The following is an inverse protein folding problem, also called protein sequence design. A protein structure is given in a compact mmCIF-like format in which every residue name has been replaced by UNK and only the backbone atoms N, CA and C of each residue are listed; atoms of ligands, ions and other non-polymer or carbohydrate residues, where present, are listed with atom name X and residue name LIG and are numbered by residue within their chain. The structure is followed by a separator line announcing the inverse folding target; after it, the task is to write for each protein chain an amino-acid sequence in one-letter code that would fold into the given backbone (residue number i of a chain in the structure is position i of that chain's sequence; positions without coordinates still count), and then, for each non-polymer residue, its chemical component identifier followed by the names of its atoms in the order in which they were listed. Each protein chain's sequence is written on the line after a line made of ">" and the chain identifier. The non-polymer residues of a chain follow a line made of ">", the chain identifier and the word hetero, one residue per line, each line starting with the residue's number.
data_IF_107322371703
#
_entry.id   IF_107322371703
#
_cell.length_a   1.000
_cell.length_b   1.000
_cell.length_c   1.000
_cell.angle_alpha   90.00
_cell.angle_beta   90.00
_cell.angle_gamma   90.00
#
_symmetry.space_group_name_H-M   'P 1'
#
loop_
_entity.id
_entity.type
_entity.pdbx_description
1 polymer ?
#
# COMPACT_ATOMS: atom_id res chain seq x y z
N UNK A 1 43.81 55.93 -19.78
CA UNK A 1 43.96 56.36 -21.28
C UNK A 1 44.27 55.49 -22.06
N UNK A 2 43.53 54.82 -23.09
CA UNK A 2 42.39 56.08 -23.88
C UNK A 2 41.80 54.54 -24.79
N UNK A 3 40.44 54.87 -24.71
CA UNK A 3 39.20 55.00 -25.33
C UNK A 3 39.31 54.12 -27.12
N UNK A 4 37.99 53.59 -26.71
CA UNK A 4 36.78 53.00 -27.77
C UNK A 4 37.37 52.89 -29.21
N UNK A 5 36.61 51.62 -29.19
CA UNK A 5 35.27 51.38 -30.17
C UNK A 5 34.00 49.91 -29.96
N UNK A 6 32.82 50.86 -30.11
CA UNK A 6 31.75 49.96 -29.52
C UNK A 6 31.74 49.66 -31.40
N UNK A 7 30.60 48.38 -31.06
CA UNK A 7 29.89 48.02 -32.15
C UNK A 7 28.73 46.59 -30.97
N UNK A 8 28.04 47.10 -30.91
CA UNK A 8 26.57 46.11 -30.29
C UNK A 8 26.03 45.82 -31.29
N UNK A 9 24.92 44.75 -31.55
CA UNK A 9 24.84 43.62 -32.38
C UNK A 9 23.74 43.93 -33.14
N UNK A 10 23.54 42.34 -33.89
CA UNK A 10 22.53 42.00 -34.90
C UNK A 10 22.55 40.87 -36.01
N UNK A 11 21.09 39.96 -36.44
CA UNK A 11 19.76 39.94 -35.80
C UNK A 11 19.72 38.20 -35.76
N UNK A 12 18.85 37.83 -34.86
CA UNK A 12 18.43 36.35 -35.18
C UNK A 12 17.93 35.99 -36.67
N UNK A 13 18.31 34.73 -37.28
CA UNK A 13 17.32 34.56 -38.37
C UNK A 13 16.55 33.79 -38.21
N UNK A 14 15.37 34.52 -38.68
CA UNK A 14 13.81 34.38 -39.08
C UNK A 14 13.22 33.31 -40.08
N UNK A 15 12.08 32.97 -39.25
CA UNK A 15 10.90 31.86 -39.69
C UNK A 15 11.34 32.11 -41.22
N UNK A 16 11.44 30.76 -42.06
CA UNK A 16 10.25 30.99 -42.96
C UNK A 16 8.92 30.78 -42.98
N UNK A 17 8.41 31.33 -43.32
CA UNK A 17 7.06 31.43 -43.91
C UNK A 17 6.83 30.85 -45.18
N UNK A 18 6.33 29.97 -45.48
CA UNK A 18 5.40 29.82 -46.71
C UNK A 18 4.56 29.20 -46.35
N UNK A 19 2.98 29.43 -47.52
CA UNK A 19 2.09 28.78 -47.47
C UNK A 19 2.03 27.23 -47.60
N UNK A 20 1.16 26.35 -47.30
CA UNK A 20 0.79 25.12 -47.24
C UNK A 20 -0.42 25.12 -47.52
N UNK A 21 -1.16 25.60 -48.76
CA UNK A 21 -2.36 25.14 -48.76
C UNK A 21 -2.98 23.85 -49.27
N UNK A 22 -3.72 23.59 -48.11
CA UNK A 22 -4.02 22.02 -48.27
C UNK A 22 -5.30 22.05 -48.49
N UNK A 23 -4.76 21.70 -50.09
CA UNK A 23 -6.38 21.03 -50.83
C UNK A 23 -6.83 19.91 -50.09
N UNK A 24 -8.19 20.40 -49.84
CA UNK A 24 -9.70 19.39 -49.37
C UNK A 24 -9.50 18.58 -50.91
N UNK A 25 -9.36 17.15 -50.04
CA UNK A 25 -9.69 15.76 -51.00
C UNK A 25 -11.14 15.77 -51.24
N UNK A 26 -12.23 15.98 -52.45
CA UNK A 26 -13.25 15.80 -52.88
C UNK A 26 -13.71 14.47 -52.19
N UNK A 27 -14.61 14.43 -51.25
CA UNK A 27 -15.63 13.73 -50.65
C UNK A 27 -15.92 12.81 -52.18
N UNK A 28 -15.69 11.91 -52.83
CA UNK A 28 -15.97 10.88 -53.76
C UNK A 28 -16.62 9.48 -53.18
N UNK A 29 -17.70 9.11 -52.85
CA UNK A 29 -18.98 8.37 -52.88
C UNK A 29 -18.34 7.25 -53.33
N UNK A 30 -17.40 5.96 -53.18
CA UNK A 30 -17.37 4.75 -53.87
C UNK A 30 -17.94 3.89 -52.76
N UNK A 31 -19.41 3.96 -53.55
CA UNK A 31 -20.12 2.46 -53.15
C UNK A 31 -19.29 1.10 -53.48
N UNK A 32 -18.78 0.66 -52.20
CA UNK A 32 -18.41 -0.33 -52.29
C UNK A 32 -19.72 -1.27 -51.61
N UNK A 33 -19.85 -2.23 -53.83
CA UNK A 33 -20.91 -3.52 -53.81
C UNK A 33 -20.35 -4.72 -52.40
N UNK A 34 -21.12 -4.64 -51.50
CA UNK A 34 -20.93 -5.98 -50.87
C UNK A 34 -21.67 -7.49 -51.59
N UNK A 35 -21.27 -8.16 -52.29
CA UNK A 35 -21.61 -9.32 -53.24
C UNK A 35 -22.20 -9.93 -52.14
N UNK A 36 -23.26 -10.89 -52.36
CA UNK A 36 -24.53 -10.99 -52.48
C UNK A 36 -23.91 -12.65 -52.25
N UNK A 37 -24.43 -13.06 -50.85
CA UNK A 37 -24.08 -14.52 -50.48
C UNK A 37 -25.50 -15.07 -49.67
N UNK A 38 -25.65 -16.08 -50.81
CA UNK A 38 -26.98 -16.69 -50.67
C UNK A 38 -27.95 -16.93 -49.50
N UNK A 39 -28.82 -15.85 -49.11
CA UNK A 39 -30.05 -16.37 -48.49
C UNK A 39 -30.66 -17.84 -48.23
N UNK A 40 -30.40 -18.82 -46.94
CA UNK A 40 -31.24 -20.09 -47.32
C UNK A 40 -32.66 -19.67 -46.44
N UNK A 41 -33.43 -19.81 -47.43
CA UNK A 41 -35.23 -19.94 -47.39
C UNK A 41 -34.88 -21.32 -45.88
N UNK A 42 -35.61 -21.04 -45.32
CA UNK A 42 -36.24 -22.21 -44.60
C UNK A 42 -38.04 -21.65 -43.93
N UNK A 43 -39.11 -22.20 -44.09
CA UNK A 43 -40.58 -22.25 -44.09
C UNK A 43 -41.11 -21.74 -42.25
N UNK A 44 -42.13 -21.03 -42.53
CA UNK A 44 -42.32 -20.67 -41.12
C UNK A 44 -43.65 -21.82 -41.17
N UNK A 45 -42.85 -22.70 -39.95
CA UNK A 45 -43.97 -23.57 -39.71
C UNK A 45 -44.60 -23.42 -38.10
N UNK A 46 -45.91 -22.81 -38.51
CA UNK A 46 -47.14 -23.34 -37.08
C UNK A 46 -47.33 -24.33 -36.64
N UNK A 47 -47.20 -24.86 -35.49
CA UNK A 47 -47.53 -26.08 -35.12
C UNK A 47 -48.52 -25.51 -34.16
N UNK A 48 -49.74 -25.28 -34.57
CA UNK A 48 -50.59 -26.26 -33.68
C UNK A 48 -50.47 -27.61 -33.59
N UNK A 49 -50.92 -28.22 -32.84
CA UNK A 49 -50.98 -29.22 -31.66
C UNK A 49 -51.10 -29.01 -30.43
N UNK A 50 -52.15 -30.10 -30.18
CA UNK A 50 -53.54 -30.00 -29.50
C UNK A 50 -52.34 -30.95 -28.25
N UNK A 51 -53.31 -30.04 -26.89
CA UNK A 51 -52.87 -30.37 -25.29
C UNK A 51 -53.31 -31.65 -25.46
N UNK A 52 -52.70 -32.90 -24.79
CA UNK A 52 -53.02 -34.07 -24.48
C UNK A 52 -53.63 -33.78 -22.65
N UNK A 53 -54.63 -34.06 -22.43
CA UNK A 53 -54.94 -33.95 -20.86
C UNK A 53 -54.70 -35.08 -20.24
N UNK A 54 -53.51 -35.69 -20.39
CA UNK A 54 -53.29 -36.81 -19.78
C UNK A 54 -51.83 -36.59 -18.97
N UNK A 55 -51.51 -35.62 -18.57
CA UNK A 55 -50.41 -35.42 -18.17
C UNK A 55 -50.21 -34.49 -16.96
N UNK A 56 -50.72 -33.80 -16.04
CA UNK A 56 -50.80 -32.89 -15.06
C UNK A 56 -51.57 -33.37 -14.06
N UNK A 57 -51.28 -34.01 -12.96
CA UNK A 57 -52.22 -34.16 -11.55
C UNK A 57 -52.49 -33.21 -10.99
N UNK A 58 -51.49 -31.86 -11.04
CA UNK A 58 -51.74 -30.71 -10.24
C UNK A 58 -52.02 -29.19 -10.78
N UNK A 59 -52.68 -29.85 -12.46
CA UNK A 59 -53.27 -28.35 -13.11
C UNK A 59 -54.31 -27.81 -12.06
N UNK A 60 -54.37 -27.53 -11.19
CA UNK A 60 -56.02 -26.79 -10.57
C UNK A 60 -55.80 -25.36 -11.35
N UNK A 61 -57.11 -24.88 -12.41
CA UNK A 61 -56.93 -23.99 -13.00
C UNK A 61 -56.99 -22.83 -12.42
N UNK A 62 -57.16 -21.31 -13.17
CA UNK A 62 -56.78 -20.11 -12.38
C UNK A 62 -58.57 -19.68 -11.85
N UNK A 63 -58.26 -19.72 -9.86
CA UNK A 63 -59.66 -19.40 -9.33
C UNK A 63 -59.56 -17.59 -9.35
N UNK A 64 -60.67 -17.31 -9.41
CA UNK A 64 -61.08 -15.79 -10.09
C UNK A 64 -61.04 -14.85 -8.33
N UNK A 65 -60.97 -13.58 -7.93
CA UNK A 65 -60.97 -12.98 -7.34
C UNK A 65 -60.52 -12.41 -6.52
N UNK A 66 -59.48 -11.59 -5.98
CA UNK A 66 -58.24 -10.51 -5.00
C UNK A 66 -58.37 -9.19 -5.61
N UNK A 67 -59.17 -8.32 -5.00
CA UNK A 67 -58.94 -7.06 -5.03
C UNK A 67 -57.48 -6.50 -5.01
N UNK A 68 -57.22 -5.34 -5.10
CA UNK A 68 -55.86 -4.72 -5.01
C UNK A 68 -56.15 -3.75 -4.05
N UNK A 69 -55.81 -3.40 -2.77
CA UNK A 69 -55.46 -2.72 -1.37
C UNK A 69 -54.52 -1.97 -1.33
N UNK A 70 -54.54 -0.74 -1.90
CA UNK A 70 -53.12 0.37 -1.79
C UNK A 70 -53.15 0.56 -0.53
N UNK A 71 -52.25 0.44 0.51
CA UNK A 71 -51.87 1.42 1.51
C UNK A 71 -51.24 1.24 2.12
N UNK A 72 -49.74 2.40 1.90
CA UNK A 72 -48.77 2.65 3.01
C UNK A 72 -47.32 1.38 3.25
N UNK A 73 -46.25 1.82 3.12
CA UNK A 73 -45.34 2.29 3.34
C UNK A 73 -44.86 2.02 5.02
N UNK A 74 -43.19 1.67 4.95
CA UNK A 74 -42.52 1.09 5.91
C UNK A 74 -42.43 -0.12 6.46
N UNK A 75 -41.51 -0.91 6.62
CA UNK A 75 -40.68 -1.93 7.15
C UNK A 75 -40.02 -3.08 6.45
N UNK A 76 -38.63 -3.39 6.51
CA UNK A 76 -37.68 -4.53 6.13
C UNK A 76 -38.06 -5.18 4.67
N UNK A 77 -37.07 -5.24 4.05
CA UNK A 77 -37.02 -5.90 3.01
C UNK A 77 -37.09 -7.32 3.33
N UNK A 78 -38.25 -8.11 3.43
CA UNK A 78 -37.66 -9.70 3.39
C UNK A 78 -37.25 -10.17 2.69
N UNK A 79 -36.49 -11.33 2.87
CA UNK A 79 -35.85 -12.48 2.42
C UNK A 79 -36.46 -13.02 1.17
N UNK A 80 -36.68 -12.85 0.21
CA UNK A 80 -37.18 -13.81 -1.17
C UNK A 80 -37.16 -15.22 -0.72
N UNK A 81 -38.89 -15.58 -1.07
CA UNK A 81 -38.82 -16.67 -0.32
C UNK A 81 -38.52 -17.90 -1.38
N UNK A 82 -38.14 -18.21 -2.16
CA UNK A 82 -38.61 -18.77 -3.45
C UNK A 82 -37.26 -19.55 -3.62
N UNK A 83 -37.73 -20.98 -3.88
CA UNK A 83 -36.53 -21.79 -3.80
C UNK A 83 -35.21 -21.46 -4.79
N UNK A 84 -34.35 -22.01 -4.68
CA UNK A 84 -33.10 -21.96 -5.51
C UNK A 84 -33.29 -21.91 -7.18
N UNK A 85 -33.62 -20.73 -7.97
CA UNK A 85 -32.94 -21.22 -9.31
C UNK A 85 -32.41 -21.75 -10.18
N UNK A 86 -32.23 -23.21 -10.26
CA UNK A 86 -31.71 -23.97 -11.23
C UNK A 86 -30.51 -24.66 -10.81
N UNK A 87 -30.29 -25.93 -10.52
CA UNK A 87 -29.43 -26.55 -10.13
C UNK A 87 -28.16 -27.02 -10.87
N UNK A 88 -28.65 -26.60 -12.25
CA UNK A 88 -27.35 -27.22 -13.02
C UNK A 88 -26.72 -25.69 -13.73
N UNK A 89 -26.88 -24.44 -13.46
CA UNK A 89 -26.47 -23.60 -13.84
C UNK A 89 -24.47 -23.71 -13.33
N UNK A 90 -24.09 -23.61 -13.93
CA UNK A 90 -22.21 -23.41 -14.18
C UNK A 90 -22.26 -21.92 -13.08
N UNK A 91 -22.73 -21.16 -13.36
CA UNK A 91 -22.57 -19.76 -12.64
C UNK A 91 -23.35 -19.65 -11.35
N UNK A 92 -23.07 -20.37 -10.07
CA UNK A 92 -23.89 -20.02 -8.84
C UNK A 92 -24.24 -18.65 -8.54
N UNK A 93 -25.64 -18.30 -8.00
CA UNK A 93 -25.74 -17.79 -7.33
C UNK A 93 -25.77 -16.24 -7.09
N UNK A 94 -24.96 -15.69 -8.04
CA UNK A 94 -24.90 -14.27 -8.13
C UNK A 94 -25.80 -13.25 -9.36
N UNK A 95 -26.90 -13.03 -8.94
CA UNK A 95 -27.90 -12.42 -9.57
C UNK A 95 -27.26 -11.24 -9.62
N UNK A 96 -26.50 -10.32 -10.76
CA UNK A 96 -26.41 -9.13 -11.05
C UNK A 96 -27.80 -8.27 -11.61
N UNK A 97 -28.13 -7.25 -11.49
CA UNK A 97 -29.10 -6.78 -12.12
C UNK A 97 -29.22 -6.73 -13.47
N UNK A 98 -30.23 -6.98 -14.11
CA UNK A 98 -29.99 -6.72 -15.77
C UNK A 98 -29.32 -5.15 -16.46
N UNK A 99 -28.16 -5.48 -17.07
CA UNK A 99 -27.44 -4.25 -17.21
C UNK A 99 -26.19 -4.17 -16.22
N UNK A 100 -26.09 -4.62 -15.13
CA UNK A 100 -25.00 -4.37 -14.33
C UNK A 100 -23.74 -4.93 -15.05
N UNK A 101 -22.83 -4.41 -16.01
CA UNK A 101 -21.77 -4.65 -16.12
C UNK A 101 -20.40 -4.33 -15.18
N UNK A 102 -19.68 -5.24 -14.67
CA UNK A 102 -18.63 -4.80 -13.83
C UNK A 102 -18.20 -4.23 -14.65
N UNK A 103 -17.69 -4.62 -15.65
CA UNK A 103 -16.55 -3.72 -16.63
C UNK A 103 -16.77 -2.04 -17.16
N UNK A 104 -18.24 -1.99 -16.81
CA UNK A 104 -18.93 -0.27 -16.90
C UNK A 104 -18.75 0.63 -15.59
N UNK A 105 -18.63 -0.15 -14.29
CA UNK A 105 -18.30 0.57 -13.21
C UNK A 105 -17.24 1.15 -13.04
N UNK A 106 -16.05 0.28 -13.66
CA UNK A 106 -14.85 0.69 -13.30
C UNK A 106 -14.78 1.82 -14.64
N UNK A 107 -15.93 1.95 -15.68
CA UNK A 107 -15.44 3.17 -16.58
C UNK A 107 -16.22 4.54 -15.70
N UNK A 108 -17.02 4.39 -15.01
CA UNK A 108 -17.72 5.69 -14.34
C UNK A 108 -16.75 5.79 -13.28
N UNK A 109 -16.31 4.94 -12.49
CA UNK A 109 -14.91 5.32 -11.24
C UNK A 109 -13.78 5.85 -12.24
N UNK A 110 -13.55 5.29 -13.37
CA UNK A 110 -12.19 5.64 -14.17
C UNK A 110 -12.76 7.64 -14.87
N UNK A 111 -13.75 7.89 -15.21
CA UNK A 111 -13.89 9.11 -15.57
C UNK A 111 -13.98 9.83 -14.47
N UNK A 112 -14.53 9.37 -13.00
CA UNK A 112 -14.59 10.34 -12.14
C UNK A 112 -13.25 10.68 -11.42
N UNK A 113 -12.57 9.32 -11.46
CA UNK A 113 -10.98 9.45 -10.93
C UNK A 113 -11.19 8.81 -9.23
N UNK A 114 -11.92 8.30 -9.18
CA UNK A 114 -12.03 7.36 -7.86
C UNK A 114 -11.39 6.08 -7.85
N UNK A 115 -10.73 6.16 -6.19
CA UNK A 115 -9.88 5.16 -6.31
C UNK A 115 -10.69 4.17 -5.08
N UNK A 116 -10.82 2.96 -5.47
CA UNK A 116 -11.38 2.03 -4.12
C UNK A 116 -10.74 0.97 -4.16
N UNK A 117 -9.41 0.40 -4.96
CA UNK A 117 -8.31 -0.43 -4.55
C UNK A 117 -7.08 0.25 -4.86
N UNK A 118 -6.85 0.38 -3.73
CA UNK A 118 -4.87 0.78 -3.77
C UNK A 118 -3.83 0.03 -3.53
N UNK A 119 -3.12 -0.29 -4.28
CA UNK A 119 -1.86 -1.80 -3.62
C UNK A 119 -0.81 -0.67 -3.57
N UNK A 120 0.19 -0.96 -2.08
CA UNK A 120 1.49 -0.17 -1.97
C UNK A 120 2.28 -1.36 -1.73
N UNK A 121 3.31 -0.75 -2.93
CA UNK A 121 4.31 -1.96 -2.58
C UNK A 121 5.70 -1.32 -2.10
N UNK A 122 6.02 -1.69 -1.08
CA UNK A 122 6.58 -0.61 -0.21
C UNK A 122 8.08 -1.82 0.23
N UNK A 123 9.37 -0.91 -0.42
CA UNK A 123 10.74 -1.18 -0.04
C UNK A 123 10.84 -1.29 1.09
N UNK A 124 12.05 -1.74 1.48
CA UNK A 124 13.01 -2.03 3.05
C UNK A 124 12.77 -3.00 4.29
N UNK A 125 13.17 -2.93 5.39
CA UNK A 125 12.30 -3.28 6.55
C UNK A 125 11.27 -2.81 7.60
N UNK A 126 11.73 -3.07 8.60
CA UNK A 126 10.32 -2.64 9.70
C UNK A 126 10.65 -0.84 9.30
N UNK A 127 11.52 -0.36 9.52
CA UNK A 127 11.69 1.08 9.60
C UNK A 127 11.02 1.88 8.40
N UNK A 128 11.27 1.90 7.39
CA UNK A 128 10.70 2.01 6.22
C UNK A 128 9.08 2.14 6.01
N UNK A 129 8.71 0.67 6.56
CA UNK A 129 7.40 0.49 6.48
C UNK A 129 6.70 0.96 7.53
N UNK A 130 7.04 1.61 8.85
CA UNK A 130 6.51 2.08 9.53
C UNK A 130 6.29 3.52 8.95
N UNK A 131 7.72 3.92 8.22
CA UNK A 131 7.43 5.59 7.95
C UNK A 131 6.47 6.06 6.52
N UNK A 132 5.65 4.92 5.92
CA UNK A 132 4.86 4.59 4.98
C UNK A 132 3.62 4.70 5.64
N UNK A 133 3.04 4.30 7.34
CA UNK A 133 2.11 4.69 7.53
C UNK A 133 1.26 6.18 7.55
N UNK A 134 2.00 7.17 7.63
CA UNK A 134 1.45 8.70 6.69
C UNK A 134 0.70 8.05 5.91
N UNK A 135 1.17 7.75 5.03
CA UNK A 135 1.04 7.46 3.28
C UNK A 135 -0.37 7.04 3.14
N UNK A 136 -0.57 5.58 4.13
CA UNK A 136 -1.79 4.85 4.39
C UNK A 136 -3.13 5.86 4.61
N UNK A 137 -2.94 6.44 5.82
CA UNK A 137 -4.11 7.50 6.18
C UNK A 137 -4.36 8.44 5.23
N UNK A 138 -3.24 8.78 4.57
CA UNK A 138 -3.39 9.88 3.67
C UNK A 138 -4.64 9.44 2.33
N UNK A 139 -4.28 8.49 1.97
CA UNK A 139 -4.76 7.51 0.83
C UNK A 139 -6.30 7.33 1.49
N UNK A 140 -6.71 6.98 3.22
CA UNK A 140 -8.20 6.77 3.51
C UNK A 140 -8.66 7.79 3.52
N UNK A 141 -8.20 9.07 3.66
CA UNK A 141 -8.66 10.13 4.14
C UNK A 141 -9.10 11.07 3.05
N UNK A 142 -8.27 10.39 1.62
CA UNK A 142 -8.56 11.65 0.30
C UNK A 142 -9.37 10.07 0.45
N UNK A 143 -9.78 9.07 0.05
CA UNK A 143 -10.94 8.41 -0.46
C UNK A 143 -11.27 7.49 0.62
N UNK A 144 -12.80 7.71 0.73
CA UNK A 144 -13.24 7.34 1.72
C UNK A 144 -13.94 6.12 1.20
N UNK A 145 -14.03 4.82 1.80
CA UNK A 145 -13.78 3.66 1.69
C UNK A 145 -12.86 2.69 0.61
N UNK A 146 -11.47 3.44 0.88
CA UNK A 146 -10.49 2.68 -0.50
C UNK A 146 -10.04 1.42 0.94
N UNK A 147 -10.03 0.43 -0.21
CA UNK A 147 -9.32 -0.68 0.20
C UNK A 147 -7.85 -0.35 0.22
N UNK A 148 -7.00 -0.76 1.03
CA UNK A 148 -5.34 -0.78 0.83
C UNK A 148 -4.80 -1.96 1.06
N UNK A 149 -4.48 -2.79 0.10
CA UNK A 149 -3.31 -3.89 -0.32
C UNK A 149 -2.02 -3.52 0.52
N UNK A 150 -1.13 -4.01 0.51
CA UNK A 150 0.70 -3.77 0.77
C UNK A 150 1.13 -5.17 0.45
N UNK A 151 1.85 -5.02 -0.15
CA UNK A 151 2.87 -5.83 -0.81
C UNK A 151 4.69 -5.03 -0.29
N UNK A 152 4.95 -6.07 1.06
CA UNK A 152 6.57 -6.28 1.43
C UNK A 152 7.35 -7.07 1.53
N UNK A 153 8.37 -6.51 2.00
CA UNK A 153 9.51 -8.03 2.58
C UNK A 153 8.60 -8.63 3.75
N UNK A 154 8.84 -10.36 3.65
CA UNK A 154 8.59 -10.77 5.06
C UNK A 154 8.38 -9.99 6.18
N UNK A 155 9.53 -10.06 6.08
CA UNK A 155 9.98 -8.68 7.18
C UNK A 155 9.05 -7.78 7.74
N UNK A 156 9.28 -6.44 6.77
CA UNK A 156 8.27 -5.56 6.67
C UNK A 156 7.19 -5.31 6.73
N UNK A 157 6.34 -6.72 6.57
CA UNK A 157 5.07 -7.02 6.40
C UNK A 157 4.13 -7.17 7.75
N UNK A 158 4.96 -7.30 8.96
CA UNK A 158 4.69 -7.96 10.54
C UNK A 158 4.20 -6.36 10.86
N UNK A 159 5.27 -5.22 10.43
CA UNK A 159 4.59 -4.03 10.86
C UNK A 159 3.16 -3.62 10.58
N UNK A 160 2.60 -4.01 9.34
CA UNK A 160 1.05 -3.88 8.98
C UNK A 160 0.13 -4.64 10.28
N UNK A 161 0.26 -5.24 11.24
CA UNK A 161 0.03 -5.67 12.00
C UNK A 161 -0.62 -4.49 13.59
N UNK A 162 -0.11 -3.58 13.11
CA UNK A 162 -0.10 -2.26 14.28
C UNK A 162 -0.96 -1.51 13.11
N UNK A 163 -0.95 -1.73 11.45
CA UNK A 163 -2.16 -0.43 11.10
C UNK A 163 -3.54 -1.05 11.13
N UNK A 164 -4.40 -0.53 11.51
CA UNK A 164 -5.89 -0.19 11.39
C UNK A 164 -6.64 -0.58 9.93
N UNK A 165 -5.57 0.48 9.53
CA UNK A 165 -6.18 0.92 7.94
C UNK A 165 -5.73 0.19 6.45
N UNK A 166 -4.78 -1.25 6.51
CA UNK A 166 -4.40 -2.37 6.17
C UNK A 166 -5.87 -3.35 5.82
N UNK A 167 -5.84 -3.74 4.99
CA UNK A 167 -7.10 -4.83 4.56
C UNK A 167 -5.98 -5.88 4.48
N UNK A 168 -5.50 -6.30 3.79
CA UNK A 168 -4.43 -7.17 3.46
C UNK A 168 -3.06 -6.85 3.28
N UNK A 169 -1.85 -7.82 3.90
CA UNK A 169 -0.64 -7.60 3.61
C UNK A 169 -0.09 -8.86 3.04
N UNK A 170 0.53 -9.08 1.52
CA UNK A 170 1.24 -9.86 1.12
C UNK A 170 2.55 -9.86 1.33
N UNK A 171 3.21 -10.69 1.15
CA UNK A 171 4.99 -10.92 1.49
C UNK A 171 5.18 -11.37 0.26
N UNK A 172 5.92 -10.40 -0.02
CA UNK A 172 6.70 -10.52 -1.12
C UNK A 172 8.14 -9.47 -1.42
N UNK A 173 9.23 -10.06 -1.34
CA UNK A 173 10.36 -9.37 -1.34
C UNK A 173 10.50 -8.24 -2.68
N UNK A 174 10.21 -6.57 -2.67
CA UNK A 174 10.18 -5.79 -3.57
C UNK A 174 11.90 -5.39 -4.11
N UNK A 175 13.00 -5.83 -2.54
CA UNK A 175 14.54 -5.54 -3.31
C UNK A 175 14.79 -6.67 -3.50
N UNK A 176 14.24 -7.67 -4.00
CA UNK A 176 15.04 -8.92 -4.61
C UNK A 176 15.44 -8.45 -5.94
N UNK A 177 16.89 -8.20 -6.13
CA UNK A 177 17.38 -7.88 -7.65
C UNK A 177 16.91 -9.36 -8.95
N UNK A 178 16.81 -10.51 -8.31
CA UNK A 178 16.42 -11.56 -9.41
C UNK A 178 15.90 -12.58 -8.72
N UNK A 179 14.42 -11.90 -8.57
CA UNK A 179 13.27 -13.08 -8.05
C UNK A 179 13.29 -14.02 -8.71
N UNK A 180 12.62 -15.18 -8.37
CA UNK A 180 12.40 -16.55 -9.14
C UNK A 180 11.61 -16.22 -10.10
N UNK A 181 11.53 -16.33 -11.45
CA UNK A 181 10.31 -16.45 -12.35
C UNK A 181 9.11 -16.72 -11.84
N UNK A 182 8.87 -18.03 -11.28
CA UNK A 182 7.86 -18.72 -10.70
C UNK A 182 6.71 -17.89 -9.51
N UNK A 183 8.26 -17.37 -8.81
CA UNK A 183 7.37 -16.40 -7.60
C UNK A 183 7.28 -14.77 -8.59
N UNK A 184 7.90 -14.50 -9.38
CA UNK A 184 7.03 -13.49 -10.07
C UNK A 184 5.77 -13.57 -10.74
N UNK A 185 5.65 -14.76 -11.45
CA UNK A 185 4.50 -14.68 -12.28
C UNK A 185 3.36 -15.00 -11.27
N UNK A 186 3.35 -15.47 -9.81
CA UNK A 186 2.38 -15.77 -8.97
C UNK A 186 2.27 -14.73 -8.62
N UNK A 187 3.19 -13.86 -8.49
CA UNK A 187 2.70 -12.41 -7.71
C UNK A 187 2.08 -11.14 -8.75
N UNK A 188 2.31 -11.38 -9.84
CA UNK A 188 1.69 -10.67 -10.99
C UNK A 188 0.27 -11.31 -11.20
N UNK A 189 0.55 -12.78 -11.10
CA UNK A 189 -1.52 -13.21 -11.18
C UNK A 189 -2.30 -12.84 -9.73
N UNK A 190 -1.48 -12.68 -8.33
CA UNK A 190 -2.31 -12.07 -7.49
C UNK A 190 -2.81 -10.65 -7.95
N UNK A 191 -1.67 -9.41 -8.03
CA UNK A 191 -1.62 -8.44 -8.42
C UNK A 191 -2.95 -8.09 -9.47
N UNK A 192 -2.81 -8.97 -10.48
CA UNK A 192 -3.85 -8.95 -11.68
C UNK A 192 -5.14 -9.37 -11.41
N UNK A 193 -5.38 -10.56 -10.53
CA UNK A 193 -6.53 -10.91 -10.10
C UNK A 193 -7.40 -9.69 -9.15
N UNK A 194 -6.51 -8.93 -8.57
CA UNK A 194 -7.45 -8.43 -7.58
C UNK A 194 -7.78 -6.98 -7.97
N UNK A 195 -7.36 -6.50 -9.07
CA UNK A 195 -7.37 -4.93 -9.85
C UNK A 195 -7.65 -4.09 -9.25
N UNK A 196 -6.35 -3.23 -9.21
CA UNK A 196 -6.49 -2.21 -8.26
C UNK A 196 -6.55 -0.58 -9.03
N UNK A 197 -7.24 0.30 -8.91
CA UNK A 197 -6.85 1.40 -9.81
C UNK A 197 -5.97 2.54 -9.27
N UNK A 198 -5.27 2.12 -8.24
CA UNK A 198 -3.58 3.25 -7.72
C UNK A 198 -2.88 1.90 -7.39
N UNK A 199 -1.98 1.93 -8.16
CA UNK A 199 -0.67 1.55 -6.86
C UNK A 199 0.40 2.48 -7.03
N UNK A 200 1.07 2.39 -5.41
CA UNK A 200 1.90 3.27 -5.12
C UNK A 200 3.28 2.35 -4.93
N UNK A 201 4.56 2.89 -5.23
CA UNK A 201 5.68 2.18 -4.59
C UNK A 201 6.75 2.81 -4.06
N UNK A 202 7.31 2.61 -2.90
CA UNK A 202 8.34 2.86 -2.58
C UNK A 202 9.98 3.04 -3.19
N UNK A 203 9.59 1.61 -4.30
CA UNK A 203 10.94 1.29 -4.62
C UNK A 203 11.30 2.31 -5.55
N UNK A 204 12.76 2.17 -5.51
CA UNK A 204 13.34 2.68 -7.14
C UNK A 204 13.19 2.16 -7.81
N UNK A 205 12.15 2.17 -8.74
CA UNK A 205 11.99 1.95 -10.33
C UNK A 205 12.92 1.88 -10.71
N UNK A 206 13.71 1.31 -11.40
CA UNK A 206 14.14 1.24 -12.77
C UNK A 206 13.34 -0.06 -13.94
N UNK A 207 13.61 0.30 -15.30
CA UNK A 207 12.81 -0.45 -15.98
C UNK A 207 11.93 -1.72 -15.43
N UNK A 208 12.73 -2.57 -15.01
CA UNK A 208 11.81 -3.99 -14.59
C UNK A 208 11.25 -3.79 -13.61
N UNK A 209 11.24 -2.93 -12.83
CA UNK A 209 10.02 -2.60 -11.50
C UNK A 209 9.25 -1.77 -12.19
N UNK A 210 9.00 -1.15 -13.37
CA UNK A 210 8.00 -0.51 -13.89
C UNK A 210 7.44 -0.84 -15.01
N UNK A 211 8.18 -2.16 -15.70
CA UNK A 211 7.18 -3.14 -16.15
C UNK A 211 6.70 -3.97 -15.19
N UNK A 212 7.18 -4.56 -14.18
CA UNK A 212 6.19 -5.27 -13.30
C UNK A 212 4.85 -4.33 -12.94
N UNK A 213 4.89 -3.30 -12.70
CA UNK A 213 3.92 -2.43 -12.11
C UNK A 213 2.85 -2.41 -13.38
N UNK A 214 3.62 -2.02 -14.51
CA UNK A 214 2.38 -1.86 -15.76
C UNK A 214 1.67 -3.24 -15.77
N UNK A 215 2.47 -4.28 -16.08
CA UNK A 215 1.80 -5.92 -16.46
C UNK A 215 0.42 -6.34 -15.13
N UNK A 216 0.36 -5.60 -14.14
CA UNK A 216 -0.77 -5.79 -13.02
C UNK A 216 -2.06 -5.00 -13.87
N UNK A 217 -2.05 -4.08 -14.99
CA UNK A 217 -3.23 -3.88 -15.30
C UNK A 217 -3.83 -2.51 -14.14
N UNK A 218 -2.95 -2.02 -13.49
CA UNK A 218 -3.72 -1.40 -12.99
C UNK A 218 -3.67 0.30 -13.31
N UNK A 219 -4.51 0.93 -13.17
CA UNK A 219 -4.73 2.29 -13.90
C UNK A 219 -3.66 3.32 -13.51
N UNK A 220 -4.10 3.76 -12.35
CA UNK A 220 -2.76 4.79 -11.50
C UNK A 220 -1.67 4.18 -11.64
N UNK A 221 -0.38 4.34 -11.68
CA UNK A 221 0.84 3.42 -11.07
C UNK A 221 1.81 4.79 -10.85
N UNK A 222 2.50 4.53 -9.57
CA UNK A 222 2.82 5.68 -9.15
C UNK A 222 4.20 5.65 -8.29
N UNK A 223 5.36 5.85 -8.62
CA UNK A 223 6.68 5.15 -7.95
C UNK A 223 7.79 5.98 -7.78
N UNK A 224 8.76 6.02 -6.90
CA UNK A 224 9.99 6.91 -7.03
C UNK A 224 10.98 6.16 -8.20
N UNK A 225 11.85 6.90 -8.90
CA UNK A 225 12.87 6.43 -9.58
C UNK A 225 13.91 6.93 -9.71
N UNK A 226 15.03 6.09 -10.24
CA UNK A 226 16.17 6.52 -9.99
C UNK A 226 16.68 7.76 -10.39
N UNK A 227 17.54 8.22 -9.80
CA UNK A 227 18.05 9.60 -10.16
C UNK A 227 19.03 9.45 -11.58
N UNK A 228 19.60 8.47 -11.99
CA UNK A 228 20.37 8.10 -13.00
C UNK A 228 19.66 7.59 -14.06
N UNK A 229 20.51 7.63 -15.15
CA UNK A 229 19.98 6.91 -16.64
C UNK A 229 19.39 5.60 -16.20
N UNK A 230 19.78 4.77 -15.40
CA UNK A 230 18.93 3.56 -14.77
C UNK A 230 17.27 3.54 -15.02
N UNK A 231 16.56 5.21 -14.74
CA UNK A 231 15.45 4.98 -14.51
C UNK A 231 14.79 5.50 -16.22
N UNK A 232 15.76 5.27 -17.30
CA UNK A 232 15.43 5.51 -18.51
C UNK A 232 14.16 4.57 -19.22
N UNK A 233 13.34 5.27 -19.77
CA UNK A 233 12.66 4.27 -20.39
C UNK A 233 11.00 4.04 -19.12
N UNK A 234 11.16 4.51 -18.22
CA UNK A 234 10.60 4.18 -16.80
C UNK A 234 9.14 4.93 -17.02
N UNK A 235 8.83 6.11 -17.39
CA UNK A 235 8.30 7.23 -17.45
C UNK A 235 7.21 6.76 -18.64
N UNK A 236 7.37 6.03 -19.60
CA UNK A 236 6.66 5.22 -20.92
C UNK A 236 5.51 4.05 -19.83
N UNK A 237 5.88 3.71 -18.99
CA UNK A 237 4.84 2.53 -18.03
C UNK A 237 4.42 3.07 -16.43
N UNK A 238 5.05 3.61 -16.31
CA UNK A 238 4.55 4.63 -14.78
C UNK A 238 3.82 5.89 -15.26
N UNK A 239 2.43 6.20 -14.54
CA UNK A 239 1.78 7.67 -14.82
C UNK A 239 2.36 8.67 -14.26
N UNK A 240 3.00 8.78 -12.78
CA UNK A 240 3.58 9.86 -12.20
C UNK A 240 4.96 9.09 -11.74
N UNK A 241 5.88 9.95 -11.67
CA UNK A 241 7.49 9.81 -11.35
C UNK A 241 7.91 10.44 -10.65
N UNK A 242 8.56 10.37 -9.17
CA UNK A 242 9.17 10.60 -7.89
C UNK A 242 10.64 10.90 -8.58
N UNK A 243 11.78 12.17 -8.21
CA UNK A 243 13.18 11.94 -8.46
C UNK A 243 13.56 12.28 -6.94
N UNK A 244 14.39 11.21 -6.24
CA UNK A 244 14.80 11.44 -5.00
C UNK A 244 16.42 12.10 -5.44
N UNK A 245 16.56 12.54 -4.26
CA UNK A 245 17.80 13.66 -4.31
C UNK A 245 18.92 12.38 -3.94
N UNK A 246 18.75 11.32 -3.94
CA UNK A 246 19.87 9.99 -3.19
C UNK A 246 19.21 8.95 -3.83
N UNK A 247 20.19 7.83 -4.47
CA UNK A 247 20.02 6.63 -4.80
C UNK A 247 19.56 5.35 -4.04
N UNK A 248 19.42 5.75 -2.37
CA UNK A 248 18.69 5.08 -1.26
C UNK A 248 17.79 6.62 -0.37
N UNK A 249 16.52 5.95 -0.73
CA UNK A 249 15.36 6.41 -0.19
C UNK A 249 15.72 6.62 1.28
N UNK A 250 15.94 5.09 2.12
CA UNK A 250 15.96 5.14 3.18
C UNK A 250 17.15 6.08 4.43
N UNK A 251 17.91 6.90 3.30
CA UNK A 251 19.04 8.10 3.74
C UNK A 251 18.23 9.05 4.36
N UNK A 252 16.53 9.65 3.48
CA UNK A 252 16.10 10.70 3.88
C UNK A 252 15.16 10.32 5.15
N UNK A 253 15.77 9.53 5.93
CA UNK A 253 14.93 9.26 7.45
C UNK A 253 13.74 9.19 7.36
N UNK A 254 13.29 9.96 8.39
CA UNK A 254 11.81 11.04 8.42
C UNK A 254 11.05 11.21 6.94
N UNK A 255 11.76 12.09 6.15
CA UNK A 255 11.13 12.31 5.15
C UNK A 255 11.43 11.78 3.78
N UNK A 256 11.63 10.68 4.28
CA UNK A 256 12.21 9.97 2.93
C UNK A 256 11.07 9.71 1.93
N UNK A 257 9.61 10.35 2.17
CA UNK A 257 8.58 9.93 1.27
C UNK A 257 7.65 11.15 1.11
N UNK A 258 8.67 12.05 1.65
CA UNK A 258 7.98 13.97 1.37
C UNK A 258 7.13 14.43 -0.29
N UNK A 259 8.06 13.87 -1.17
CA UNK A 259 7.30 13.97 -2.39
C UNK A 259 6.13 12.92 -2.67
N UNK A 260 6.16 12.04 -2.44
CA UNK A 260 5.12 10.91 -2.60
C UNK A 260 3.98 11.37 -1.35
N UNK A 261 3.95 12.28 -0.67
CA UNK A 261 3.20 12.47 0.17
C UNK A 261 2.51 13.77 -0.17
N UNK A 262 3.48 14.75 -0.48
CA UNK A 262 2.85 16.03 -1.16
C UNK A 262 1.80 15.48 -2.58
N UNK A 263 2.43 14.65 -3.42
CA UNK A 263 1.42 14.05 -4.14
C UNK A 263 0.07 13.91 -3.87
N UNK A 264 0.25 12.82 -3.21
CA UNK A 264 -0.98 11.85 -2.51
C UNK A 264 -1.66 13.09 -1.55
N UNK A 265 -1.01 14.59 -1.75
CA UNK A 265 -1.86 15.55 -0.34
C UNK A 265 -2.74 16.57 -1.64
N UNK A 266 -1.61 16.82 -3.01
CA UNK A 266 -2.76 17.59 -3.81
C UNK A 266 -4.14 17.70 -3.93
N UNK A 267 -4.47 19.25 -3.85
CA UNK A 267 -5.74 19.02 -4.05
C UNK A 267 -6.32 18.86 -5.69
N UNK A 268 -7.66 18.05 -5.66
CA UNK A 268 -8.14 17.04 -7.04
C UNK A 268 -9.87 17.43 -6.51
N UNK A 269 -9.75 18.08 -7.65
CA UNK A 269 -11.44 17.94 -8.33
C UNK A 269 -12.50 17.82 -7.23
N UNK A 270 -12.30 19.34 -6.22
CA UNK A 270 -13.32 19.64 -5.43
C UNK A 270 -12.84 19.43 -3.90
N UNK A 271 -11.44 18.60 -4.18
CA UNK A 271 -10.76 18.05 -2.80
C UNK A 271 -10.22 19.26 -2.10
N UNK A 272 -9.96 19.55 -0.90
CA UNK A 272 -8.84 20.66 -0.40
C UNK A 272 -7.88 19.91 -0.10
N UNK A 273 -6.54 20.42 0.31
CA UNK A 273 -5.11 19.98 0.41
C UNK A 273 -5.53 19.23 1.29
N UNK A 274 -5.40 17.78 1.75
CA UNK A 274 -5.23 17.51 2.49
C UNK A 274 -4.05 17.38 3.52
N UNK A 275 -4.05 17.45 4.98
CA UNK A 275 -3.26 17.79 5.70
C UNK A 275 -2.15 16.53 5.82
N UNK A 276 -0.55 16.14 6.14
CA UNK A 276 0.17 14.93 5.91
C UNK A 276 -0.38 14.65 7.50
N UNK A 277 -0.99 13.34 7.55
CA UNK A 277 -1.18 13.04 9.29
C UNK A 277 -0.32 12.84 9.98
N UNK A 278 -0.18 13.05 11.03
CA UNK A 278 1.14 11.96 12.27
C UNK A 278 1.31 10.23 11.96
N UNK A 279 1.97 9.42 12.15
CA UNK A 279 2.86 8.97 12.33
C UNK A 279 1.71 8.04 14.11
N UNK A 280 0.89 6.97 13.94
CA UNK A 280 -0.15 6.78 14.32
C UNK A 280 -0.14 4.60 14.17
N UNK A 281 0.10 4.56 15.31
CA UNK A 281 0.25 2.66 15.49
C UNK A 281 -1.01 2.40 16.22
N UNK A 282 -2.15 1.15 16.16
CA UNK A 282 -2.77 0.40 16.85
C UNK A 282 -2.70 -1.20 17.36
N UNK A 283 -2.08 -1.25 18.71
CA UNK A 283 -1.61 -2.32 19.45
C UNK A 283 -2.87 -3.02 19.49
N UNK A 284 -2.85 -4.38 19.36
CA UNK A 284 -3.78 -5.39 19.93
C UNK A 284 -4.00 -5.57 21.26
N UNK A 285 -5.20 -5.86 22.07
CA UNK A 285 -5.39 -6.34 22.92
C UNK A 285 -4.14 -7.60 23.36
N UNK A 286 -4.18 -8.65 22.37
CA UNK A 286 -3.68 -9.31 22.89
C UNK A 286 -2.10 -9.53 22.48
N UNK A 287 -1.43 -8.76 21.88
CA UNK A 287 -0.41 -8.45 22.08
C UNK A 287 0.72 -8.00 22.79
N UNK A 288 -0.47 -6.71 23.66
CA UNK A 288 0.08 -6.38 24.81
C UNK A 288 0.18 -7.15 26.06
N UNK A 289 -1.58 -7.91 26.07
CA UNK A 289 -1.22 -9.02 26.91
C UNK A 289 -0.24 -9.95 27.15
N UNK A 290 0.35 -10.61 25.99
CA UNK A 290 1.33 -11.33 25.64
C UNK A 290 2.86 -10.80 26.02
N UNK A 291 2.81 -9.18 25.85
CA UNK A 291 4.29 -8.53 26.23
C UNK A 291 3.90 -8.37 28.16
N UNK A 292 3.16 -7.80 27.78
CA UNK A 292 2.52 -7.51 29.40
C UNK A 292 3.15 -8.91 30.82
N UNK A 293 3.00 -10.11 29.91
CA UNK A 293 3.35 -11.23 30.72
C UNK A 293 5.03 -11.59 30.49
N UNK A 294 5.65 -11.14 29.56
CA UNK A 294 6.74 -11.53 29.27
C UNK A 294 7.95 -10.25 30.45
N UNK A 295 7.48 -8.65 30.28
CA UNK A 295 8.23 -7.75 31.14
C UNK A 295 8.02 -8.43 32.67
N UNK A 296 6.88 -8.96 32.85
CA UNK A 296 6.72 -9.18 34.47
C UNK A 296 7.70 -10.18 34.75
N UNK A 297 7.61 -11.22 33.83
CA UNK A 297 8.56 -12.20 34.31
C UNK A 297 10.06 -11.78 34.50
N UNK A 298 10.54 -11.00 33.65
CA UNK A 298 11.75 -10.34 33.71
C UNK A 298 11.97 -8.85 34.52
N UNK A 299 10.86 -9.05 35.61
CA UNK A 299 10.52 -8.56 36.99
C UNK A 299 10.92 -6.81 36.56
N UNK A 300 10.10 -6.55 35.76
CA UNK A 300 9.67 -4.60 35.50
C UNK A 300 8.42 -4.81 35.52
N UNK A 301 8.01 -3.56 36.51
CA UNK A 301 6.74 -3.34 36.44
C UNK A 301 6.61 -1.52 35.56
N UNK A 302 5.22 -1.83 35.09
CA UNK A 302 4.50 -1.08 34.02
C UNK A 302 5.07 0.59 34.00
N UNK A 303 5.37 1.39 33.18
CA UNK A 303 5.76 2.69 33.83
C UNK A 303 7.25 3.02 34.66
N UNK A 304 8.08 1.99 34.52
CA UNK A 304 9.05 2.01 35.44
C UNK A 304 10.42 1.54 35.04
N UNK A 305 10.34 1.38 34.01
CA UNK A 305 11.47 0.98 32.98
C UNK A 305 11.58 1.72 31.46
N UNK A 306 12.77 1.63 31.24
CA UNK A 306 12.62 2.85 29.87
C UNK A 306 13.97 1.66 28.94
N UNK A 307 13.20 1.51 27.44
CA UNK A 307 13.50 0.47 27.01
C UNK A 307 14.71 0.80 25.98
N UNK A 308 15.89 -0.18 26.04
CA UNK A 308 16.85 -0.38 25.32
C UNK A 308 16.60 -0.91 23.86
N UNK A 309 16.99 -0.10 23.07
CA UNK A 309 17.13 -1.05 21.92
C UNK A 309 18.17 -0.54 20.41
N UNK A 310 19.26 -1.04 19.92
CA UNK A 310 19.57 -0.76 19.02
C UNK A 310 21.00 -1.49 19.28
N UNK A 311 21.38 -2.32 20.13
CA UNK A 311 21.97 -3.24 20.40
C UNK A 311 22.75 -4.00 18.97
N UNK A 312 24.66 -3.80 19.02
CA UNK A 312 24.84 -4.22 17.75
C UNK A 312 24.49 -6.13 17.55
N UNK A 313 24.45 -6.27 16.41
CA UNK A 313 23.75 -7.41 16.42
C UNK A 313 23.58 -7.56 14.66
N UNK A 314 23.67 -8.88 14.48
CA UNK A 314 24.19 -9.33 12.54
C UNK A 314 22.39 -9.75 12.68
N UNK A 315 21.52 -9.91 13.39
CA UNK A 315 20.21 -10.43 12.94
C UNK A 315 19.67 -9.43 12.44
N UNK A 316 18.84 -9.83 11.57
CA UNK A 316 17.53 -9.36 10.84
C UNK A 316 16.43 -8.65 11.78
N UNK A 317 16.52 -9.28 12.75
CA UNK A 317 15.56 -8.84 13.89
C UNK A 317 16.21 -7.64 14.10
N UNK A 318 17.24 -6.61 13.93
CA UNK A 318 17.47 -5.78 14.87
C UNK A 318 16.60 -4.53 14.74
N UNK A 319 16.03 -4.63 13.44
CA UNK A 319 14.90 -3.43 12.67
C UNK A 319 15.80 -2.12 12.81
N UNK A 320 16.42 -2.25 12.29
CA UNK A 320 17.59 -1.03 12.37
C UNK A 320 17.25 -0.48 10.39
N UNK A 321 17.47 0.60 10.44
CA UNK A 321 16.88 1.57 9.26
C UNK A 321 18.20 0.61 7.98
N UNK A 322 17.54 0.76 6.50
CA UNK A 322 18.55 0.21 5.16
C UNK A 322 19.51 1.62 4.88
N UNK A 323 19.16 2.67 5.69
CA UNK A 323 19.99 4.23 5.20
C UNK A 323 21.27 4.00 6.18
N UNK A 324 21.40 3.75 7.28
CA UNK A 324 21.91 3.47 7.99
C UNK A 324 22.91 2.24 8.95
N UNK A 325 23.68 1.80 8.30
CA UNK A 325 24.14 0.40 8.23
C UNK A 325 25.21 0.34 9.65
N UNK A 326 25.65 1.57 10.11
CA UNK A 326 26.64 1.61 11.46
C UNK A 326 25.84 2.22 12.29
N UNK A 327 24.49 1.95 12.88
CA UNK A 327 23.50 2.53 13.64
C UNK A 327 23.63 2.09 15.03
N UNK A 328 24.20 0.76 14.94
CA UNK A 328 23.77 -0.12 15.81
C UNK A 328 25.53 0.16 16.81
N UNK A 329 25.22 0.01 18.52
CA UNK A 329 25.89 0.62 19.36
C UNK A 329 26.04 -1.14 19.85
N UNK A 330 27.27 -1.01 20.15
CA UNK A 330 28.37 -2.17 21.12
C UNK A 330 28.00 -2.06 22.31
N UNK A 331 27.47 -3.49 22.77
CA UNK A 331 27.00 -3.84 24.16
C UNK A 331 27.89 -2.83 25.43
N UNK A 332 29.02 -2.90 25.24
CA UNK A 332 30.18 -2.17 26.23
C UNK A 332 29.65 -0.96 26.44
N UNK A 333 29.16 -0.41 25.41
CA UNK A 333 28.91 1.34 25.79
C UNK A 333 27.26 1.46 25.91
N UNK A 334 26.74 0.48 25.67
CA UNK A 334 25.03 0.44 26.26
C UNK A 334 24.86 0.25 27.63
N UNK A 335 26.01 -0.66 28.59
CA UNK A 335 26.75 -0.74 29.84
C UNK A 335 26.99 0.28 30.70
N UNK A 336 27.92 0.93 29.81
CA UNK A 336 28.14 2.78 30.50
C UNK A 336 26.96 3.35 30.56
N UNK A 337 26.44 4.11 29.69
CA UNK A 337 24.87 4.52 29.05
C UNK A 337 24.32 4.08 30.53
N UNK A 338 23.59 2.67 30.59
CA UNK A 338 22.93 2.47 32.02
C UNK A 338 23.44 2.23 33.20
N UNK A 339 24.97 2.31 33.13
CA UNK A 339 25.15 2.14 34.84
C UNK A 339 24.66 3.97 35.89
N UNK A 340 24.36 4.81 34.89
CA UNK A 340 24.26 6.41 35.15
C UNK A 340 23.01 6.53 35.52
N UNK A 341 21.94 5.62 35.19
CA UNK A 341 20.56 5.89 35.78
C UNK A 341 20.30 5.26 37.06
N UNK A 342 19.46 5.64 37.66
CA UNK A 342 19.19 5.65 39.03
C UNK A 342 17.81 5.20 39.51
N UNK A 343 16.80 6.07 38.38
CA UNK A 343 15.71 6.70 39.31
C UNK A 343 14.49 5.53 38.06
N UNK A 344 15.14 4.44 36.95
CA UNK A 344 14.20 3.98 36.32
C UNK A 344 15.12 2.70 35.55
N UNK A 345 14.63 1.73 35.59
CA UNK A 345 15.32 -0.24 35.09
C UNK A 345 14.86 0.25 34.06
N UNK A 346 16.65 -0.28 33.41
CA UNK A 346 16.99 -0.02 31.79
C UNK A 346 16.53 -2.06 31.42
N UNK A 347 15.56 -1.85 30.31
CA UNK A 347 15.12 -2.95 29.68
C UNK A 347 15.98 -3.54 28.36
N UNK A 348 16.54 -4.27 28.45
CA UNK A 348 17.05 -4.68 26.77
C UNK A 348 16.56 -5.28 26.47
N UNK A 349 16.14 -4.91 24.42
CA UNK A 349 15.61 -5.68 24.09
C UNK A 349 17.00 -6.17 22.95
N UNK A 350 16.74 -7.87 23.15
CA UNK A 350 17.32 -8.72 22.07
C UNK A 350 16.96 -8.71 20.93
N UNK A 351 17.56 -8.79 19.63
CA UNK A 351 16.94 -8.85 18.42
C UNK A 351 16.69 -10.57 18.46
N UNK A 352 17.83 -11.14 18.99
CA UNK A 352 18.20 -13.08 19.09
C UNK A 352 18.81 -13.21 20.66
N UNK A 353 18.35 -14.39 20.96
CA UNK A 353 18.61 -15.15 22.45
C UNK A 353 19.98 -15.29 22.28
N UNK A 354 20.86 -15.37 20.91
CA UNK A 354 22.40 -15.37 21.20
C UNK A 354 22.83 -14.51 21.98
N UNK A 355 22.54 -13.72 21.89
CA UNK A 355 23.11 -12.29 22.73
C UNK A 355 22.41 -11.78 24.13
N UNK A 356 22.02 -13.05 24.80
CA UNK A 356 21.41 -12.65 25.85
C UNK A 356 22.24 -12.91 27.02
N UNK A 357 23.63 -14.21 26.70
CA UNK A 357 24.70 -14.49 27.69
C UNK A 357 25.33 -13.49 27.19
N UNK A 358 26.63 -13.10 26.41
CA UNK A 358 27.05 -11.58 26.67
C UNK A 358 26.64 -10.44 27.07
N UNK A 359 25.36 -10.22 27.10
CA UNK A 359 24.74 -8.98 28.20
C UNK A 359 24.83 -9.45 29.31
N UNK A 360 24.50 -10.40 29.86
CA UNK A 360 24.55 -10.92 31.13
C UNK A 360 25.80 -10.67 31.96
N UNK A 361 26.29 -11.34 31.13
CA UNK A 361 28.13 -11.04 31.69
C UNK A 361 28.60 -9.52 31.67
N UNK A 362 28.17 -8.64 30.48
CA UNK A 362 28.87 -7.13 30.44
C UNK A 362 28.11 -6.52 31.33
N UNK A 363 26.67 -6.53 31.65
CA UNK A 363 25.63 -5.56 32.65
C UNK A 363 25.67 -6.42 33.91
N UNK A 364 25.62 -7.61 34.25
CA UNK A 364 25.86 -8.23 35.15
C UNK A 364 24.02 -9.12 35.39
N UNK A 365 23.63 -10.09 36.29
CA UNK A 365 23.19 -10.51 36.21
C UNK A 365 21.38 -10.03 36.57
N UNK A 366 21.79 -8.93 37.09
CA UNK A 366 20.55 -8.21 37.28
C UNK A 366 19.71 -7.39 36.82
N UNK A 367 20.54 -7.28 35.18
CA UNK A 367 19.45 -6.90 33.95
C UNK A 367 18.63 -7.57 33.68
N UNK A 368 17.70 -6.19 33.05
CA UNK A 368 16.43 -7.08 32.68
C UNK A 368 16.67 -7.13 31.44
N UNK A 369 16.32 -8.38 30.69
CA UNK A 369 16.28 -8.64 28.98
C UNK A 369 14.93 -9.21 28.87
N UNK A 370 14.74 -8.44 27.94
CA UNK A 370 13.19 -9.08 27.01
C UNK A 370 13.43 -9.31 25.52
N UNK A 371 13.65 -11.03 24.86
CA UNK A 371 13.58 -11.21 23.36
C UNK A 371 11.96 -10.84 22.68
N UNK A 372 12.57 -9.91 21.97
CA UNK A 372 11.28 -9.11 21.13
C UNK A 372 11.11 -9.31 19.90
N UNK A 373 10.46 -10.45 19.10
CA UNK A 373 10.46 -10.53 17.58
C UNK A 373 9.63 -10.26 17.09
N UNK A 374 8.84 -9.26 16.98
CA UNK A 374 7.79 -8.51 16.26
C UNK A 374 8.10 -7.33 15.87
N UNK A 375 7.40 -6.07 15.63
CA UNK A 375 7.40 -5.10 15.58
C UNK A 375 6.65 -4.55 16.11
N UNK A 376 4.76 -5.46 16.56
CA UNK A 376 3.59 -5.18 16.85
C UNK A 376 4.04 -5.90 18.44
N UNK A 377 5.23 -6.52 19.06
CA UNK A 377 5.36 -6.43 20.43
C UNK A 377 6.50 -5.42 20.88
N UNK A 378 7.01 -4.98 19.91
CA UNK A 378 8.44 -4.13 20.49
C UNK A 378 7.37 -2.56 20.54
N UNK A 379 6.37 -2.34 19.70
CA UNK A 379 5.33 -1.29 20.12
C UNK A 379 4.88 -1.26 21.37
N UNK A 380 4.28 -2.52 21.64
CA UNK A 380 3.38 -3.00 22.92
C UNK A 380 4.24 -2.62 23.97
N UNK A 381 5.90 -3.10 24.09
CA UNK A 381 6.45 -2.59 25.13
C UNK A 381 6.93 -1.08 25.42
N UNK A 382 6.89 -0.36 24.16
CA UNK A 382 7.16 1.09 24.17
C UNK A 382 5.85 1.70 24.74
N UNK A 383 4.91 1.24 24.40
CA UNK A 383 3.48 1.62 24.93
C UNK A 383 3.54 1.83 26.69
N UNK A 384 4.10 0.85 27.21
CA UNK A 384 4.25 0.33 28.58
C UNK A 384 5.24 1.21 29.59
N UNK A 385 6.09 1.31 28.60
CA UNK A 385 7.61 1.98 28.76
C UNK A 385 7.15 3.25 29.26
N UNK A 386 8.00 4.20 30.23
CA UNK A 386 8.27 5.37 30.28
C UNK A 386 8.74 6.08 29.60
N UNK A 387 9.63 5.45 28.88
CA UNK A 387 10.38 6.22 27.66
C UNK A 387 10.82 5.08 26.38
N UNK A 388 12.03 5.93 25.79
CA UNK A 388 13.26 4.54 24.97
C UNK A 388 14.60 5.30 24.71
N UNK A 389 15.17 4.18 24.81
CA UNK A 389 16.51 5.01 24.59
C UNK A 389 17.29 4.26 23.50
N UNK A 390 17.52 5.05 22.58
CA UNK A 390 17.70 3.84 20.86
C UNK A 390 18.49 4.65 20.37
N UNK A 391 19.25 3.93 18.96
CA UNK A 391 20.07 4.29 17.60
C UNK A 391 19.06 4.48 16.72
N UNK A 392 19.52 4.65 15.27
CA UNK A 392 18.44 5.26 14.67
C UNK A 392 17.95 3.85 14.17
N UNK A 393 16.83 3.22 14.97
CA UNK A 393 15.97 1.82 14.60
C UNK A 393 14.57 2.11 14.89
N UNK A 394 14.02 0.86 14.45
CA UNK A 394 12.09 1.39 14.51
C UNK A 394 11.81 1.91 15.69
N UNK A 395 12.49 1.56 16.86
CA UNK A 395 11.88 1.75 18.68
C UNK A 395 12.03 3.49 18.33
N UNK A 396 12.82 4.25 17.86
CA UNK A 396 12.18 5.73 17.26
C UNK A 396 11.02 6.34 17.27
N UNK A 397 10.94 5.47 15.97
CA UNK A 397 9.78 5.87 15.32
C UNK A 397 8.54 5.15 16.12
N UNK A 398 8.45 3.85 16.38
CA UNK A 398 7.56 3.88 17.50
C UNK A 398 7.40 4.49 18.63
N UNK A 399 8.37 4.86 19.24
CA UNK A 399 7.82 5.82 20.42
C UNK A 399 7.70 6.83 20.50
N UNK A 400 7.90 7.88 18.97
CA UNK A 400 6.85 8.67 18.21
C UNK A 400 5.49 8.53 18.21
N UNK A 401 5.25 7.23 17.75
CA UNK A 401 3.86 7.11 17.46
C UNK A 401 3.24 6.81 18.56
N UNK A 402 3.62 6.43 19.75
CA UNK A 402 2.92 6.15 20.77
C UNK A 402 2.92 7.44 21.64
N UNK A 403 3.44 8.49 21.94
CA UNK A 403 3.44 9.67 22.83
C UNK A 403 4.59 9.21 23.24
N UNK A 404 5.81 8.54 23.36
CA UNK A 404 6.79 8.18 24.75
C UNK A 404 8.10 9.17 24.41
N UNK A 405 8.47 9.73 25.57
CA UNK A 405 9.93 10.17 25.66
C UNK A 405 10.88 9.34 24.40
N UNK A 406 11.75 9.79 23.77
CA UNK A 406 12.80 9.11 23.43
C UNK A 406 13.66 9.69 23.33
N UNK A 407 15.44 9.03 23.04
CA UNK A 407 16.42 9.46 22.94
C UNK A 407 16.88 8.43 21.74
N UNK A 408 17.57 9.27 21.00
CA UNK A 408 18.25 8.87 19.56
C UNK A 408 20.10 9.41 19.82
N UNK A 409 20.77 8.01 19.65
CA UNK A 409 21.69 8.31 19.06
C UNK A 409 21.82 7.91 18.05
N UNK A 410 22.32 9.28 16.95
CA UNK A 410 22.67 9.09 15.38
C UNK A 410 24.55 9.19 15.34
N UNK A 411 24.65 8.27 14.46
CA UNK A 411 25.96 8.39 14.19
C UNK A 411 26.93 9.73 13.94
N UNK A 412 26.02 10.40 13.16
CA UNK A 412 26.49 11.54 13.12
C UNK A 412 25.96 12.68 13.76
N UNK A 413 24.96 13.43 14.19
CA UNK A 413 24.55 14.46 15.29
C UNK A 413 23.89 14.15 16.28
N UNK A 414 24.06 14.22 17.24
CA UNK A 414 23.28 14.35 18.65
C UNK A 414 22.31 15.50 18.49
N UNK A 415 20.72 14.78 18.20
CA UNK A 415 19.60 15.69 18.23
C UNK A 415 18.70 15.07 19.19
N UNK A 416 18.70 16.68 20.26
CA UNK A 416 18.00 16.58 20.97
C UNK A 416 16.37 17.46 20.37
N UNK A 417 15.14 16.34 20.34
CA UNK A 417 14.06 16.81 20.26
C UNK A 417 12.98 15.89 21.26
#
# INVERSE_FOLDING_TARGET
>A
MALTKLILPNPLPSLPSSPLIISSPPFNLFTSQLTHLPQSNRPNLSTHSKKNPWLDPFDDGPAPDIEYGSLFTDGKQEEDPRPPDNPDNPYGFLKFPQGYNVELTMLASKVRGDVRRCCCIVSGGVYENLLFFPAIQLIRDRYPGVQVDIVASPRGKQTYEINKNVRWATAFDPDDSFPEPAEYLDMLSVLKNRYYDLMVSTKLAGFAHAAFMFMTSTRDKVSYVWPDDNAAGTGFLLTEIFKPPSSNLSEGGYNMYDQMLDWLGRPTRNFPREPIPPLKVSISKKVREYVEGKYKNAGVKKGKYVVIHGLESDSKASMQSRGDLDSLLPIHLWAEITREMRDVKPLFVIPHEKEREELEETIGGDSSIIFITTPGQLAALINDSAGVISTNTAAVQLANACGKQRFEFLSNQLEFK
#
